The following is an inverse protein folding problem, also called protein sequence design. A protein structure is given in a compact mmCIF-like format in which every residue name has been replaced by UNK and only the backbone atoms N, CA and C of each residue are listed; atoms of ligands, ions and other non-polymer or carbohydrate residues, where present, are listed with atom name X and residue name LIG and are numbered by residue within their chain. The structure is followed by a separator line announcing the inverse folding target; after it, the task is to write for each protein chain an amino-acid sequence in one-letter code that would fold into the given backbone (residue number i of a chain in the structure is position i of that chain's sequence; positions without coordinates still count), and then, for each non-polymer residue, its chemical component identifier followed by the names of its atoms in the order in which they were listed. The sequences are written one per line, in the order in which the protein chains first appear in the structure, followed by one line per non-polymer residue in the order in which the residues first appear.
data_IF_790051892741
#
_entry.id   IF_790051892741
#
_cell.length_a   1.000
_cell.length_b   1.000
_cell.length_c   1.000
_cell.angle_alpha   90.00
_cell.angle_beta   90.00
_cell.angle_gamma   90.00
#
_symmetry.space_group_name_H-M   'P 1'
#
loop_
_entity.id
_entity.type
_entity.pdbx_description
1 polymer ?
#
# COMPACT_ATOMS: atom_id res chain seq x y z
N UNK A 1 19.90 20.73 17.58
CA UNK A 1 20.63 19.55 16.89
C UNK A 1 19.91 18.83 16.02
N UNK A 2 20.75 19.09 14.74
CA UNK A 2 20.41 18.80 13.76
C UNK A 2 20.93 17.03 13.06
N UNK A 3 20.13 16.12 13.08
CA UNK A 3 19.72 14.92 12.62
C UNK A 3 21.01 14.79 11.67
N UNK A 4 21.95 14.18 11.53
CA UNK A 4 22.58 14.09 10.10
C UNK A 4 21.96 13.29 9.62
N UNK A 5 22.13 13.38 8.28
CA UNK A 5 21.06 12.24 7.63
C UNK A 5 22.07 10.98 7.50
N UNK A 6 21.89 9.48 7.27
CA UNK A 6 22.44 8.82 7.10
C UNK A 6 23.25 8.43 6.09
N UNK A 7 24.75 8.18 6.37
CA UNK A 7 25.52 8.01 5.28
C UNK A 7 25.21 7.02 4.52
N UNK A 8 25.74 6.80 3.10
CA UNK A 8 25.99 6.28 1.91
C UNK A 8 25.23 4.90 2.07
N UNK A 9 26.46 4.22 3.21
CA UNK A 9 26.44 3.12 3.15
C UNK A 9 25.75 2.29 4.36
N UNK A 10 25.27 3.41 5.59
CA UNK A 10 23.97 3.16 5.97
C UNK A 10 22.92 3.07 5.43
N UNK A 11 22.32 3.63 4.27
CA UNK A 11 21.52 3.71 3.82
C UNK A 11 21.38 2.23 2.77
N UNK A 12 22.06 1.82 2.39
CA UNK A 12 22.91 0.25 1.78
C UNK A 12 22.36 -0.81 2.77
N UNK A 13 23.00 -0.81 4.50
CA UNK A 13 22.70 -1.30 4.85
C UNK A 13 21.53 -1.65 5.17
N UNK A 14 21.04 -0.88 5.34
CA UNK A 14 19.24 -0.96 5.74
C UNK A 14 18.46 -1.29 4.38
N UNK A 15 18.44 -1.05 3.08
CA UNK A 15 18.34 -1.81 1.90
C UNK A 15 18.49 -3.40 1.79
N UNK A 16 19.48 -3.64 2.57
CA UNK A 16 20.13 -5.67 2.02
C UNK A 16 19.38 -6.07 3.13
N UNK A 17 19.10 -5.57 4.36
CA UNK A 17 18.13 -6.06 5.26
C UNK A 17 16.98 -6.11 5.10
N UNK A 18 16.11 -5.04 4.19
CA UNK A 18 14.75 -4.82 4.21
C UNK A 18 14.60 -6.19 2.88
N UNK A 19 15.45 -6.93 2.03
CA UNK A 19 15.56 -7.39 0.76
C UNK A 19 15.41 -9.11 1.20
N UNK A 20 16.11 -8.98 2.27
CA UNK A 20 16.37 -10.73 3.39
C UNK A 20 15.11 -10.97 3.75
N UNK A 21 14.27 -10.45 4.50
CA UNK A 21 13.13 -10.55 5.22
C UNK A 21 11.58 -10.52 4.65
N UNK A 22 11.60 -10.11 3.28
CA UNK A 22 10.45 -10.52 2.16
C UNK A 22 10.51 -11.44 1.45
N UNK A 23 11.88 -12.48 1.16
CA UNK A 23 11.85 -13.81 0.20
C UNK A 23 10.94 -14.53 1.09
N UNK A 24 10.57 -14.90 2.05
CA UNK A 24 10.34 -15.89 2.63
C UNK A 24 8.20 -15.94 2.98
N UNK A 25 7.72 -16.94 2.77
CA UNK A 25 6.15 -16.96 2.72
C UNK A 25 5.23 -16.36 1.79
N UNK A 26 4.41 -17.01 0.37
CA UNK A 26 3.02 -16.82 -0.04
C UNK A 26 2.17 -17.92 0.67
N UNK A 27 1.14 -17.29 1.24
CA UNK A 27 0.18 -17.50 1.90
C UNK A 27 -1.12 -16.70 1.52
N UNK A 28 -1.88 -17.23 0.23
CA UNK A 28 -3.25 -16.64 0.10
C UNK A 28 -3.76 -16.69 0.85
N UNK A 29 -4.60 -15.19 1.14
CA UNK A 29 -6.38 -15.77 1.90
C UNK A 29 -7.17 -14.52 0.89
N UNK A 30 -8.09 -15.31 0.33
CA UNK A 30 -9.51 -14.36 0.32
C UNK A 30 -9.97 -13.97 1.23
N UNK A 31 -10.33 -12.54 0.86
CA UNK A 31 -11.08 -11.79 1.61
C UNK A 31 -12.38 -11.20 1.18
N UNK A 32 -13.72 -11.47 2.05
CA UNK A 32 -15.04 -10.93 1.60
C UNK A 32 -15.25 -9.19 1.79
N UNK A 33 -16.03 -9.02 0.77
CA UNK A 33 -16.38 -7.45 1.46
C UNK A 33 -17.20 -7.47 1.72
N UNK A 34 -17.46 -6.89 2.76
CA UNK A 34 -18.68 -6.11 3.84
C UNK A 34 -18.61 -4.67 3.09
N UNK A 35 -19.37 -4.37 2.34
CA UNK A 35 -19.48 -2.72 1.71
C UNK A 35 -20.32 -2.29 2.77
N UNK A 36 -20.56 -1.62 3.26
CA UNK A 36 -21.20 -0.86 3.78
C UNK A 36 -22.51 0.51 3.02
N UNK A 37 -22.93 0.62 2.30
CA UNK A 37 -23.06 1.84 1.44
C UNK A 37 -23.41 2.82 1.78
N UNK A 38 -22.38 4.18 2.01
CA UNK A 38 -22.40 5.37 2.49
C UNK A 38 -22.16 6.07 0.84
N UNK A 39 -23.48 6.99 1.17
CA UNK A 39 -23.89 7.50 -0.38
C UNK A 39 -22.68 8.67 -0.74
N UNK A 40 -21.88 8.34 -1.19
CA UNK A 40 -20.50 9.09 -1.95
C UNK A 40 -20.22 8.87 -2.88
N UNK A 41 -19.56 9.87 -3.47
CA UNK A 41 -19.29 9.95 -5.51
C UNK A 41 -18.12 9.52 -5.65
N UNK A 42 -18.27 8.30 -5.71
CA UNK A 42 -17.21 7.09 -5.98
C UNK A 42 -16.23 7.88 -7.22
N UNK A 43 -15.39 8.63 -7.14
CA UNK A 43 -14.35 8.84 -8.15
C UNK A 43 -14.07 7.27 -9.15
N UNK A 44 -13.87 7.30 -10.37
CA UNK A 44 -13.43 6.13 -11.16
C UNK A 44 -12.02 6.06 -10.54
N UNK A 45 -11.58 4.56 -11.54
CA UNK A 45 -10.79 3.67 -10.96
C UNK A 45 -9.81 4.95 -12.07
N UNK A 46 -8.12 5.38 -12.30
CA UNK A 46 -7.33 5.70 -12.76
C UNK A 46 -6.67 4.28 -13.72
N UNK A 47 -6.87 4.80 -15.48
CA UNK A 47 -5.80 3.80 -16.10
C UNK A 47 -4.42 3.40 -15.16
N UNK A 48 -3.92 1.86 -15.39
CA UNK A 48 -2.89 1.52 -14.93
C UNK A 48 -1.88 0.99 -16.21
N UNK A 49 -0.59 2.30 -16.25
CA UNK A 49 0.09 2.11 -17.16
C UNK A 49 1.43 1.33 -16.70
N UNK A 50 2.30 0.33 -17.68
CA UNK A 50 3.44 -0.74 -17.09
C UNK A 50 4.52 0.04 -16.34
N UNK A 51 4.95 1.34 -16.53
CA UNK A 51 5.16 1.94 -15.35
C UNK A 51 4.99 2.67 -13.95
N UNK A 52 3.51 2.82 -13.84
CA UNK A 52 2.80 2.70 -12.84
C UNK A 52 3.32 1.74 -11.67
N UNK A 53 3.75 2.90 -10.31
CA UNK A 53 4.31 1.67 -9.09
C UNK A 53 3.41 2.48 -7.87
N UNK A 54 3.37 0.68 -7.32
CA UNK A 54 2.15 1.52 -5.88
C UNK A 54 3.22 2.08 -4.82
N UNK A 55 2.16 2.98 -4.37
CA UNK A 55 2.68 4.41 -3.47
C UNK A 55 2.94 4.36 -2.17
N UNK A 56 2.89 2.67 -1.58
CA UNK A 56 3.40 1.89 -0.70
C UNK A 56 4.65 1.34 -0.57
N UNK A 57 4.81 0.50 -1.47
CA UNK A 57 5.95 -0.22 -1.99
C UNK A 57 6.97 0.40 -3.29
N UNK A 58 6.62 0.78 -3.70
CA UNK A 58 7.69 1.46 -4.72
C UNK A 58 7.55 0.35 -5.66
N UNK A 59 6.34 -0.72 -5.86
CA UNK A 59 7.07 -1.82 -7.36
C UNK A 59 6.21 -1.73 -8.26
N UNK A 60 6.08 -2.13 -9.59
CA UNK A 60 5.48 -2.06 -10.21
C UNK A 60 4.20 -2.71 -9.71
N UNK A 61 3.20 -2.08 -10.18
CA UNK A 61 1.70 -2.21 -10.07
C UNK A 61 1.27 -3.55 -10.94
N UNK A 62 1.57 -3.56 -12.20
CA UNK A 62 1.30 -4.47 -12.94
C UNK A 62 2.03 -5.79 -12.96
N UNK A 63 3.28 -5.68 -13.06
CA UNK A 63 4.29 -7.02 -12.31
C UNK A 63 3.91 -7.92 -11.65
N UNK A 64 3.80 -9.45 -11.84
CA UNK A 64 3.58 -10.30 -11.14
C UNK A 64 2.17 -10.09 -11.12
N UNK A 65 1.33 -9.86 -11.60
CA UNK A 65 -0.45 -9.98 -11.70
C UNK A 65 -1.07 -10.49 -10.42
N UNK A 66 -0.21 -9.12 -9.34
CA UNK A 66 -0.60 -9.13 -8.27
C UNK A 66 -2.14 -8.21 -7.98
N UNK A 67 -3.09 -8.42 -7.17
CA UNK A 67 -4.28 -7.73 -7.34
C UNK A 67 -4.50 -6.35 -6.85
N UNK A 68 -4.63 -5.36 -7.53
CA UNK A 68 -5.06 -4.09 -6.77
C UNK A 68 -6.25 -3.38 -6.77
N UNK A 69 -6.16 -2.60 -5.90
CA UNK A 69 -6.89 -2.03 -5.33
C UNK A 69 -6.74 -0.03 -5.48
N UNK A 70 -8.14 0.35 -5.45
CA UNK A 70 -7.40 2.18 -5.87
C UNK A 70 -8.57 2.76 -4.73
N UNK A 71 -8.18 4.28 -4.76
CA UNK A 71 -9.14 5.14 -3.81
C UNK A 71 -10.08 5.57 -4.17
N UNK A 72 -11.60 5.32 -3.56
CA UNK A 72 -12.72 5.39 -4.39
C UNK A 72 -13.16 6.94 -3.80
N UNK A 73 -12.56 7.66 -2.63
CA UNK A 73 -13.17 9.23 -2.05
C UNK A 73 -12.34 9.97 -2.63
N UNK A 74 -10.86 9.95 -3.15
CA UNK A 74 -10.17 11.39 -3.52
C UNK A 74 -9.29 11.11 -4.60
N UNK A 75 -8.17 10.82 -3.94
CA UNK A 75 -7.00 10.32 -4.96
C UNK A 75 -6.95 9.37 -6.29
N UNK A 76 -7.89 8.41 -6.59
CA UNK A 76 -7.79 7.25 -7.57
C UNK A 76 -6.82 6.79 -7.82
N UNK A 77 -5.77 6.68 -6.58
CA UNK A 77 -4.46 6.30 -7.18
C UNK A 77 -4.75 4.56 -6.59
N UNK A 78 -3.67 3.56 -7.44
CA UNK A 78 -3.47 2.09 -7.60
C UNK A 78 -2.98 1.51 -6.94
N UNK A 79 -3.34 0.94 -5.47
CA UNK A 79 -2.25 -0.05 -4.86
C UNK A 79 -2.29 -0.97 -4.50
N UNK A 80 -1.54 -1.86 -4.38
CA UNK A 80 -2.06 -3.86 -4.46
C UNK A 80 -2.58 -3.52 -3.14
N UNK A 81 -3.96 -4.72 -3.23
CA UNK A 81 -4.22 -5.23 -2.11
C UNK A 81 -3.36 -5.52 -1.21
N UNK A 82 -2.48 -6.18 -1.15
CA UNK A 82 -1.23 -6.55 -0.21
C UNK A 82 -0.84 -5.53 0.74
N UNK A 83 -0.49 -4.44 0.12
CA UNK A 83 -0.02 -3.30 0.68
C UNK A 83 -0.98 -2.66 1.30
N UNK A 84 -2.26 -2.42 1.33
CA UNK A 84 -3.42 -1.55 1.92
C UNK A 84 -3.87 -2.10 2.98
N UNK A 85 -3.93 -3.73 2.78
CA UNK A 85 -3.81 -4.19 3.72
C UNK A 85 -2.98 -4.53 5.63
N UNK A 86 -1.50 -4.59 4.89
CA UNK A 86 -0.57 -4.27 5.91
C UNK A 86 -1.05 -2.61 6.33
N UNK A 87 -1.22 -1.90 5.35
CA UNK A 87 -1.59 -0.31 6.41
C UNK A 87 -2.77 0.00 7.08
N UNK A 88 -4.29 -1.29 6.93
CA UNK A 88 -4.97 -1.27 7.60
C UNK A 88 -4.83 -1.84 8.65
N UNK A 89 -3.82 -2.95 9.05
CA UNK A 89 -3.88 -4.01 10.15
C UNK A 89 -3.13 -3.06 10.99
N UNK A 90 -1.71 -2.16 10.91
CA UNK A 90 -0.79 -1.23 11.63
C UNK A 90 -2.07 -0.46 11.90
N UNK A 91 -2.84 0.27 11.43
CA UNK A 91 -3.83 1.43 11.85
C UNK A 91 -5.14 0.85 12.60
N UNK A 92 -5.07 -0.44 12.87
CA UNK A 92 -6.87 -1.51 13.44
C UNK A 92 -6.28 -1.45 14.58
N UNK A 93 -4.86 -1.08 15.45
CA UNK A 93 -4.88 -0.79 16.47
C UNK A 93 -5.66 0.38 17.39
N UNK A 94 -6.24 1.42 16.49
CA UNK A 94 -6.76 2.83 17.17
C UNK A 94 -8.31 2.81 16.86
N UNK A 95 -8.68 1.59 17.33
CA UNK A 95 -10.17 2.05 17.78
C UNK A 95 -11.36 2.44 15.93
N UNK A 96 -10.93 2.73 14.61
CA UNK A 96 -11.34 3.10 13.57
C UNK A 96 -11.97 2.06 13.12
N UNK A 97 -12.98 1.90 12.91
CA UNK A 97 -14.37 0.64 11.71
C UNK A 97 -13.46 0.74 10.88
N UNK A 98 -13.13 2.28 10.07
CA UNK A 98 -12.80 2.29 8.80
C UNK A 98 -10.98 2.79 8.28
N UNK A 99 -10.84 1.85 7.54
CA UNK A 99 -9.57 2.42 7.03
C UNK A 99 -9.13 3.80 5.64
N UNK A 100 -8.68 4.61 6.39
CA UNK A 100 -8.78 5.86 5.88
C UNK A 100 -7.38 5.70 4.65
N UNK A 101 -7.50 5.94 3.22
CA UNK A 101 -6.60 6.04 2.22
C UNK A 101 -5.16 6.56 3.09
N UNK A 102 -4.14 6.39 2.88
CA UNK A 102 -2.73 6.76 2.92
C UNK A 102 -2.16 7.27 2.72
N UNK A 103 -2.57 7.96 1.29
CA UNK A 103 -2.38 9.15 0.73
C UNK A 103 -3.83 10.40 0.66
N UNK A 104 -4.58 10.27 0.82
CA UNK A 104 -5.68 11.13 1.31
C UNK A 104 -5.65 11.29 2.78
N UNK A 105 -5.12 12.73 2.99
CA UNK A 105 -5.01 13.08 4.58
C UNK A 105 -6.41 13.73 4.81
#
# INVERSE_FOLDING_TARGET
AFKLGFLEREIEDVFQRLHQEQTQNPEETRFSQTLHQENDRCIDQKEIDEEDVCPICQKELLKKMLPITYCRKSCANNIHIKCMKTWADHKMNWRMTLVKCPLCR
#
